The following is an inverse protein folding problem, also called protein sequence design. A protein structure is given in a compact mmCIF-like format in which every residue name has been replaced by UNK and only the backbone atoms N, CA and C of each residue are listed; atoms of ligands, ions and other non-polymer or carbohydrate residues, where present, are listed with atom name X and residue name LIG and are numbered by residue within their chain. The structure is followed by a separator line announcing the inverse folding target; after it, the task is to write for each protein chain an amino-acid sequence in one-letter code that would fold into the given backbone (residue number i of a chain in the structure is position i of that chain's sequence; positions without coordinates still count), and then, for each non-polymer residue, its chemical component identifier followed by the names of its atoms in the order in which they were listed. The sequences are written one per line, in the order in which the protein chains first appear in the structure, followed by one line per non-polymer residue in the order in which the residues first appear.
data_IF_648549011647
#
_entry.id   IF_648549011647
#
_cell.length_a   1.000
_cell.length_b   1.000
_cell.length_c   1.000
_cell.angle_alpha   90.00
_cell.angle_beta   90.00
_cell.angle_gamma   90.00
#
_symmetry.space_group_name_H-M   'P 1'
#
loop_
_entity.id
_entity.type
_entity.pdbx_description
1 polymer ?
#
# COMPACT_ATOMS: atom_id res chain seq x y z
N UNK A 1 28.51 -27.29 42.14
CA UNK A 1 29.84 -27.32 41.12
C UNK A 1 29.38 -27.93 39.92
N UNK A 2 29.87 -27.17 39.15
CA UNK A 2 29.82 -27.80 37.36
C UNK A 2 29.06 -27.19 36.44
N UNK A 3 29.67 -26.55 35.71
CA UNK A 3 29.40 -25.47 34.34
C UNK A 3 29.37 -26.34 32.81
N UNK A 4 28.44 -26.58 32.02
CA UNK A 4 29.19 -26.92 30.63
C UNK A 4 28.18 -25.60 30.07
N UNK A 5 29.14 -25.00 28.95
CA UNK A 5 28.95 -24.07 28.41
C UNK A 5 29.15 -24.84 26.88
N UNK A 6 28.15 -24.50 25.76
CA UNK A 6 28.25 -25.24 24.72
C UNK A 6 28.13 -24.09 23.50
N UNK A 7 28.94 -23.51 22.63
CA UNK A 7 28.68 -22.98 21.70
C UNK A 7 28.90 -23.82 19.93
N UNK A 8 27.99 -23.36 19.34
CA UNK A 8 27.98 -23.42 17.99
C UNK A 8 27.08 -22.80 17.16
N UNK A 9 27.22 -21.72 15.95
CA UNK A 9 27.98 -22.57 15.01
C UNK A 9 27.45 -22.14 13.97
N UNK A 10 26.70 -21.19 13.01
CA UNK A 10 26.01 -21.83 12.25
C UNK A 10 26.15 -20.30 10.88
N UNK A 11 27.19 -20.31 10.24
CA UNK A 11 27.66 -19.47 9.19
C UNK A 11 26.80 -19.75 8.09
N UNK A 12 26.10 -18.54 7.26
CA UNK A 12 25.18 -18.95 6.22
C UNK A 12 25.35 -17.60 5.63
N UNK A 13 26.51 -17.50 4.30
CA UNK A 13 26.53 -17.41 3.18
C UNK A 13 25.99 -15.96 3.01
N UNK A 14 27.12 -14.85 2.67
CA UNK A 14 27.01 -13.72 1.53
C UNK A 14 26.37 -13.58 0.51
N UNK A 15 25.39 -12.76 -0.02
CA UNK A 15 25.31 -13.09 -1.31
C UNK A 15 25.78 -11.64 -1.62
N UNK A 16 26.73 -11.63 -2.33
CA UNK A 16 27.30 -10.35 -3.24
C UNK A 16 27.13 -10.47 -4.49
N UNK A 17 26.05 -9.66 -5.24
CA UNK A 17 25.51 -9.32 -6.40
C UNK A 17 25.50 -7.69 -6.76
N UNK A 18 25.99 -7.09 -7.51
CA UNK A 18 26.79 -7.54 -8.35
C UNK A 18 26.84 -6.36 -9.49
N UNK A 19 27.53 -5.78 -9.45
CA UNK A 19 27.83 -4.43 -9.92
C UNK A 19 27.91 -4.66 -11.63
N UNK A 20 27.03 -4.11 -12.36
CA UNK A 20 26.87 -4.19 -13.83
C UNK A 20 26.78 -2.62 -14.16
N UNK A 21 28.32 -2.20 -14.36
CA UNK A 21 28.20 -0.55 -15.17
C UNK A 21 27.76 -0.80 -16.82
N UNK A 22 26.91 -0.30 -17.16
CA UNK A 22 26.98 -0.06 -18.52
C UNK A 22 26.12 0.70 -18.99
N UNK A 23 26.74 1.73 -19.35
CA UNK A 23 26.99 2.45 -20.55
C UNK A 23 26.22 3.34 -21.29
N UNK A 24 25.67 4.52 -21.29
CA UNK A 24 25.77 5.50 -22.17
C UNK A 24 24.31 5.86 -22.91
N UNK A 25 23.85 6.57 -22.70
CA UNK A 25 22.54 7.39 -23.99
C UNK A 25 21.82 8.73 -23.49
N UNK A 26 22.42 9.91 -23.88
CA UNK A 26 21.57 11.08 -23.66
C UNK A 26 20.37 10.95 -24.44
N UNK A 27 19.55 12.01 -24.28
CA UNK A 27 17.97 12.05 -25.23
C UNK A 27 17.09 12.53 -24.66
N UNK A 28 17.41 14.10 -24.42
CA UNK A 28 15.93 15.19 -24.72
C UNK A 28 14.79 14.96 -24.04
N UNK A 29 14.77 16.48 -22.90
CA UNK A 29 13.34 16.53 -22.71
C UNK A 29 12.39 16.61 -24.38
N UNK A 30 11.81 15.77 -24.36
CA UNK A 30 10.33 15.37 -25.06
C UNK A 30 9.07 14.88 -24.50
N UNK A 31 7.72 15.33 -24.54
CA UNK A 31 7.07 14.44 -23.57
C UNK A 31 7.30 13.04 -24.47
N UNK A 32 7.51 12.24 -23.31
CA UNK A 32 6.87 10.76 -23.08
C UNK A 32 5.68 10.95 -23.38
N UNK A 33 4.82 10.46 -24.45
CA UNK A 33 3.59 10.18 -24.89
C UNK A 33 3.58 8.69 -23.95
N UNK A 34 2.79 8.71 -22.94
CA UNK A 34 2.74 7.41 -22.53
C UNK A 34 1.57 6.39 -23.99
N UNK A 35 2.00 5.48 -24.11
CA UNK A 35 1.26 4.76 -24.74
C UNK A 35 -0.07 3.97 -24.26
N UNK A 36 -1.33 4.30 -25.25
CA UNK A 36 -2.80 3.83 -24.61
C UNK A 36 -2.36 2.42 -24.06
N UNK A 37 -1.14 1.61 -24.56
CA UNK A 37 -1.46 0.30 -24.23
C UNK A 37 -0.48 0.25 -22.86
N UNK A 38 0.28 1.44 -22.52
CA UNK A 38 1.18 1.74 -21.30
C UNK A 38 0.62 1.62 -20.28
N UNK A 39 -0.82 2.50 -20.82
CA UNK A 39 -1.72 3.45 -19.91
C UNK A 39 -2.66 2.15 -19.61
N UNK A 40 -2.89 1.37 -20.18
CA UNK A 40 -3.86 -0.48 -20.15
C UNK A 40 -3.08 -1.10 -19.08
N UNK A 41 -1.65 -1.43 -19.32
CA UNK A 41 -0.65 -2.60 -18.56
C UNK A 41 -1.02 -1.66 -17.44
N UNK A 42 -0.74 -0.23 -17.22
CA UNK A 42 -0.23 0.38 -15.69
C UNK A 42 -1.45 0.51 -14.33
N UNK A 43 -3.18 0.63 -15.54
CA UNK A 43 -4.23 0.52 -14.97
C UNK A 43 -4.54 -0.91 -14.46
N UNK A 44 -4.47 -2.05 -15.48
CA UNK A 44 -4.45 -3.72 -15.06
C UNK A 44 -3.53 -4.03 -13.81
N UNK A 45 -2.55 -3.27 -14.04
CA UNK A 45 -1.51 -3.44 -12.60
C UNK A 45 -2.26 -2.83 -11.48
N UNK A 46 -2.68 -1.81 -11.94
CA UNK A 46 -3.27 -0.67 -10.48
C UNK A 46 -4.19 -1.73 -9.85
N UNK A 47 -4.86 -2.35 -10.75
CA UNK A 47 -6.55 -3.22 -10.14
C UNK A 47 -5.85 -4.35 -9.76
N UNK A 48 -5.10 -5.08 -10.18
CA UNK A 48 -4.62 -6.09 -9.33
C UNK A 48 -3.64 -5.96 -8.08
N UNK A 49 -3.08 -4.42 -8.14
CA UNK A 49 -2.21 -4.55 -6.79
C UNK A 49 -3.52 -4.31 -5.73
N UNK A 50 -4.60 -3.56 -5.79
CA UNK A 50 -5.45 -2.78 -5.55
C UNK A 50 -6.41 -3.95 -4.47
N UNK A 51 -6.78 -4.69 -5.27
CA UNK A 51 -6.81 -6.66 -5.25
C UNK A 51 -5.87 -7.26 -3.96
N UNK A 52 -4.72 -7.33 -4.31
CA UNK A 52 -3.80 -7.86 -3.39
C UNK A 52 -3.57 -7.32 -2.29
N UNK A 53 -3.68 -5.74 -2.22
CA UNK A 53 -3.88 -4.96 -0.82
C UNK A 53 -4.85 -5.53 -0.07
N UNK A 54 -6.26 -5.32 -0.28
CA UNK A 54 -7.73 -6.09 0.46
C UNK A 54 -6.83 -7.53 1.02
N UNK A 55 -6.31 -8.25 0.18
CA UNK A 55 -6.49 -9.58 1.02
C UNK A 55 -5.36 -9.62 1.82
N UNK A 56 -4.34 -8.91 1.80
CA UNK A 56 -3.51 -8.86 3.05
C UNK A 56 -3.86 -8.23 3.56
N UNK A 57 -4.24 -7.01 3.50
CA UNK A 57 -5.17 -6.32 4.98
C UNK A 57 -6.37 -6.94 5.21
N UNK A 58 -7.24 -8.03 4.95
CA UNK A 58 -7.65 -8.57 5.52
C UNK A 58 -7.65 -10.21 6.30
N UNK A 59 -5.91 -10.77 5.53
CA UNK A 59 -5.54 -11.60 6.19
C UNK A 59 -4.65 -11.38 7.40
N UNK A 60 -4.16 -10.01 7.72
CA UNK A 60 -3.77 -9.30 8.93
C UNK A 60 -4.60 -9.05 9.88
N UNK A 61 -5.79 -8.61 9.56
CA UNK A 61 -7.28 -8.61 10.53
C UNK A 61 -7.71 -10.18 11.10
N UNK A 62 -7.72 -10.62 10.48
CA UNK A 62 -7.98 -11.83 10.17
C UNK A 62 -6.80 -12.56 11.12
N UNK A 63 -5.73 -12.67 11.03
CA UNK A 63 -4.30 -12.63 11.93
C UNK A 63 -4.83 -12.04 13.67
N UNK A 64 -4.57 -11.09 13.61
CA UNK A 64 -4.99 -9.72 14.53
C UNK A 64 -6.23 -10.31 15.74
N UNK A 65 -7.37 -10.83 14.61
CA UNK A 65 -8.73 -11.32 15.57
C UNK A 65 -7.88 -12.63 16.26
N UNK A 66 -7.26 -13.84 15.55
CA UNK A 66 -7.35 -14.69 15.65
C UNK A 66 -6.71 -14.67 16.91
N UNK A 67 -5.25 -13.90 17.02
CA UNK A 67 -4.47 -13.76 18.32
C UNK A 67 -5.11 -13.19 19.55
N UNK A 68 -5.77 -11.95 19.55
CA UNK A 68 -7.11 -11.22 20.35
C UNK A 68 -7.59 -13.22 20.96
N UNK A 69 -8.34 -13.40 20.40
CA UNK A 69 -9.04 -14.68 20.82
C UNK A 69 -8.48 -15.33 21.28
N UNK A 70 -6.78 -15.89 20.84
CA UNK A 70 -6.81 -16.88 21.28
C UNK A 70 -6.16 -16.59 23.17
N UNK A 71 -5.77 -15.20 22.82
CA UNK A 71 -5.30 -14.81 24.39
C UNK A 71 -6.57 -14.56 25.57
N UNK A 72 -7.92 -14.57 24.69
CA UNK A 72 -8.80 -14.21 25.67
C UNK A 72 -9.45 -15.86 25.85
N UNK A 73 -8.90 -16.69 25.03
CA UNK A 73 -9.45 -18.10 25.08
C UNK A 73 -7.85 -18.37 26.34
N UNK A 74 -6.67 -18.23 26.57
CA UNK A 74 -6.16 -17.95 27.47
C UNK A 74 -5.37 -17.23 28.71
N UNK A 75 -7.61 -16.27 28.95
CA UNK A 75 -6.98 -15.44 30.02
C UNK A 75 -7.61 -16.08 31.30
N UNK A 76 -7.59 -16.94 31.33
CA UNK A 76 -7.73 -18.06 32.34
C UNK A 76 -6.38 -18.08 33.20
N UNK A 77 -5.61 -17.43 32.75
CA UNK A 77 -4.14 -17.05 33.02
C UNK A 77 -3.66 -15.70 33.02
N UNK A 78 -3.30 -14.89 34.03
CA UNK A 78 -3.11 -13.82 34.24
C UNK A 78 -1.40 -13.59 34.11
N UNK A 79 -1.24 -14.06 33.03
CA UNK A 79 0.16 -14.07 33.26
C UNK A 79 0.70 -12.28 32.79
N UNK A 80 1.41 -12.07 33.01
CA UNK A 80 2.21 -10.78 32.40
C UNK A 80 2.51 -10.95 31.01
N UNK A 81 2.94 -12.05 30.40
CA UNK A 81 3.30 -12.13 29.21
C UNK A 81 1.80 -11.85 28.10
N UNK A 82 0.84 -12.44 28.86
CA UNK A 82 -0.97 -12.34 27.91
C UNK A 82 -1.14 -10.83 27.86
N UNK A 83 -0.98 -10.24 29.17
CA UNK A 83 -1.43 -8.57 29.21
C UNK A 83 -0.65 -7.87 28.34
N UNK A 84 0.69 -7.75 28.30
CA UNK A 84 1.68 -7.28 27.22
C UNK A 84 1.11 -7.70 25.86
N UNK A 85 0.89 -9.20 25.46
CA UNK A 85 0.36 -9.84 24.09
C UNK A 85 -0.99 -8.61 23.93
N UNK A 86 -1.57 -8.27 24.70
CA UNK A 86 -3.23 -7.85 24.54
C UNK A 86 -2.65 -5.70 23.80
N UNK A 87 -1.78 -5.36 25.21
CA UNK A 87 -1.59 -4.10 24.85
C UNK A 87 -1.22 -4.34 23.20
N UNK A 88 0.12 -5.23 23.16
CA UNK A 88 0.46 -4.66 21.56
C UNK A 88 -0.68 -5.19 20.42
N UNK A 89 -1.32 -6.05 20.52
CA UNK A 89 -2.65 -6.29 19.59
C UNK A 89 -3.93 -4.92 19.39
N UNK A 90 -4.36 -4.19 20.72
CA UNK A 90 -4.47 -2.93 20.76
C UNK A 90 -4.27 -2.03 20.07
N UNK A 91 -3.03 -1.70 20.55
CA UNK A 91 -1.68 -0.80 19.65
C UNK A 91 -1.96 -0.79 18.02
N UNK A 92 -1.80 -2.39 17.57
CA UNK A 92 -2.10 -2.61 15.91
C UNK A 92 -2.95 -2.71 15.65
N UNK A 93 -3.90 -2.63 16.28
CA UNK A 93 -5.41 -2.48 15.74
C UNK A 93 -5.68 -0.82 16.09
N UNK A 94 -5.44 -0.13 16.93
CA UNK A 94 -5.60 1.50 16.76
C UNK A 94 -4.51 2.29 15.76
N UNK A 95 -3.57 1.51 15.35
CA UNK A 95 -2.67 1.94 14.36
C UNK A 95 -3.08 1.46 13.01
N UNK A 96 -3.42 0.64 12.54
CA UNK A 96 -4.46 0.05 11.85
C UNK A 96 -5.24 0.65 11.22
N UNK A 97 -6.20 1.26 12.60
CA UNK A 97 -7.76 2.02 12.26
C UNK A 97 -7.38 3.99 12.07
N UNK A 98 -6.01 3.81 12.16
CA UNK A 98 -5.45 5.59 11.44
C UNK A 98 -5.12 5.81 10.19
N UNK A 99 -4.09 4.38 10.05
CA UNK A 99 -3.49 4.35 8.62
C UNK A 99 -4.80 4.35 7.70
N UNK A 100 -6.36 3.48 7.92
CA UNK A 100 -7.18 3.20 7.32
C UNK A 100 -8.35 4.63 7.08
N UNK A 101 -7.98 5.15 8.19
CA UNK A 101 -9.12 6.85 7.80
C UNK A 101 -7.63 7.62 7.09
N UNK A 102 -6.35 7.49 7.11
CA UNK A 102 -5.63 8.22 6.11
C UNK A 102 -6.16 7.96 5.23
N UNK A 103 -5.83 6.57 4.39
CA UNK A 103 -5.96 6.61 2.93
C UNK A 103 -7.32 6.34 2.61
N UNK A 104 -8.47 6.42 3.32
CA UNK A 104 -9.88 6.99 2.90
C UNK A 104 -10.17 8.35 2.73
N UNK A 105 -9.36 9.21 3.56
CA UNK A 105 -9.19 10.55 3.52
C UNK A 105 -8.16 10.81 2.08
N UNK A 106 -7.27 10.12 1.83
CA UNK A 106 -6.49 10.53 0.37
C UNK A 106 -7.35 9.88 -0.82
N UNK A 107 -8.00 8.94 -0.56
CA UNK A 107 -9.24 8.57 -1.48
C UNK A 107 -10.34 9.49 -2.26
N UNK A 108 -10.87 10.09 -0.85
CA UNK A 108 -11.77 11.07 -0.83
C UNK A 108 -11.44 12.35 -1.86
N UNK A 109 -9.96 12.66 -1.29
CA UNK A 109 -9.30 13.98 -1.66
C UNK A 109 -9.20 13.60 -3.59
N UNK A 110 -8.57 11.98 -3.65
CA UNK A 110 -8.05 11.94 -5.09
C UNK A 110 -9.92 12.50 -6.03
N UNK A 111 -10.42 11.37 -5.33
CA UNK A 111 -11.94 11.58 -5.98
C UNK A 111 -12.64 12.74 -6.33
N UNK A 112 -12.25 14.10 -5.32
CA UNK A 112 -12.77 15.27 -5.46
C UNK A 112 -11.77 16.05 -6.91
N UNK A 113 -10.62 15.51 -6.61
CA UNK A 113 -9.69 16.19 -7.87
C UNK A 113 -10.40 15.61 -8.88
N UNK A 114 -10.37 14.34 -8.79
CA UNK A 114 -11.22 13.55 -10.90
C UNK A 114 -12.53 14.20 -10.62
N UNK A 115 -13.28 14.82 -10.13
CA UNK A 115 -14.61 15.49 -10.33
C UNK A 115 -14.45 16.96 -10.32
N UNK A 116 -13.41 17.68 -9.95
CA UNK A 116 -13.35 19.18 -10.46
C UNK A 116 -12.92 18.99 -11.67
N UNK A 117 -12.03 17.76 -12.21
CA UNK A 117 -11.53 18.01 -13.49
C UNK A 117 -11.94 17.78 -14.84
N UNK A 118 -12.84 16.33 -14.27
CA UNK A 118 -13.99 16.38 -15.09
C UNK A 118 -15.42 17.22 -15.28
N UNK A 119 -15.15 18.26 -14.90
CA UNK A 119 -16.17 18.92 -14.78
C UNK A 119 -15.23 20.55 -15.49
N UNK A 120 -14.46 20.82 -15.34
CA UNK A 120 -13.68 21.94 -15.99
C UNK A 120 -13.72 21.15 -17.79
N UNK A 121 -13.44 20.18 -18.01
CA UNK A 121 -13.30 19.55 -18.85
C UNK A 121 -14.68 20.05 -19.69
N UNK A 122 -16.11 19.15 -18.96
CA UNK A 122 -17.60 19.46 -19.64
C UNK A 122 -17.40 21.18 -19.61
N UNK A 123 -17.12 22.02 -18.80
CA UNK A 123 -17.73 23.51 -18.94
C UNK A 123 -17.04 23.68 -20.20
N UNK A 124 -15.65 23.44 -20.53
CA UNK A 124 -14.92 24.19 -21.81
C UNK A 124 -15.74 23.62 -23.29
N UNK A 125 -16.18 22.07 -23.08
CA UNK A 125 -16.77 21.52 -24.14
C UNK A 125 -18.29 22.17 -24.03
N UNK A 126 -19.29 22.77 -23.42
CA UNK A 126 -20.20 23.18 -24.00
C UNK A 126 -19.61 24.82 -23.81
N UNK A 127 -18.61 25.49 -23.86
CA UNK A 127 -18.25 26.57 -23.96
C UNK A 127 -17.88 26.47 -25.92
N UNK A 128 -17.28 25.76 -25.73
CA UNK A 128 -17.03 25.50 -27.54
C UNK A 128 -17.98 25.46 -28.04
N UNK A 129 -19.09 24.92 -27.84
CA UNK A 129 -20.24 24.35 -28.48
C UNK A 129 -20.88 25.08 -29.00
N UNK A 130 -21.03 26.40 -27.77
CA UNK A 130 -22.02 27.77 -27.68
C UNK A 130 -21.03 28.14 -28.41
N UNK A 131 -20.02 28.56 -28.95
CA UNK A 131 -18.97 29.49 -29.37
C UNK A 131 -19.27 29.10 -31.10
N UNK A 132 -19.47 27.54 -31.10
CA UNK A 132 -19.17 27.38 -32.79
C UNK A 132 -21.11 28.02 -33.75
N UNK A 133 -22.04 27.67 -32.08
CA UNK A 133 -23.24 27.87 -32.96
C UNK A 133 -23.28 29.62 -32.73
N UNK A 134 -22.73 30.35 -32.17
CA UNK A 134 -22.69 31.87 -32.60
C UNK A 134 -22.01 32.32 -33.59
N UNK A 135 -20.86 31.77 -34.23
CA UNK A 135 -20.08 31.68 -35.26
C UNK A 135 -20.39 31.43 -36.84
N UNK A 136 -21.55 30.72 -36.78
CA UNK A 136 -22.83 30.66 -38.08
C UNK A 136 -23.83 31.65 -37.60
#
# INVERSE_FOLDING_TARGET
MQLANGAGGGAGTSVASGSAAGKGGGGGMGATGVSPDSLRDMLAQSALHHQKYKQIREDYNRLLNKRASALQAGSRSGSAAAVAARAIVEDLQKRLAEEVQEREAEAALYSAKLYQSEKAMSDWCVEGSLLAVRVQ
#
